data_IF_120919201039
#
_entry.id   IF_120919201039
#
_cell.length_a   1.000
_cell.length_b   1.000
_cell.length_c   1.000
_cell.angle_alpha   90.00
_cell.angle_beta   90.00
_cell.angle_gamma   90.00
#
_symmetry.space_group_name_H-M   'P 1'
#
loop_
_entity.id
_entity.type
_entity.pdbx_description
1 polymer ?
#
# COMPACT_ATOMS: atom_id res chain seq x y z
N UNK A 1 -41.25 17.99 -18.33
CA UNK A 1 -40.65 17.75 -17.47
C UNK A 1 -39.54 16.53 -17.68
N UNK A 2 -38.45 16.31 -17.48
CA UNK A 2 -37.45 14.94 -17.69
C UNK A 2 -38.42 13.31 -16.80
N UNK A 3 -37.65 12.89 -18.20
CA UNK A 3 -38.49 11.31 -17.78
C UNK A 3 -38.13 10.76 -16.41
N UNK A 4 -39.22 10.45 -15.57
CA UNK A 4 -38.48 9.75 -14.56
C UNK A 4 -38.54 8.19 -14.51
N UNK A 5 -38.01 7.71 -15.70
CA UNK A 5 -36.94 6.33 -15.88
C UNK A 5 -35.73 6.92 -15.17
N UNK A 6 -35.00 7.74 -15.72
CA UNK A 6 -33.74 7.98 -15.35
C UNK A 6 -33.20 8.28 -13.54
N UNK A 7 -34.34 8.89 -12.86
CA UNK A 7 -34.49 9.41 -11.99
C UNK A 7 -34.30 8.05 -10.88
N UNK A 8 -35.28 6.80 -11.54
CA UNK A 8 -34.97 5.81 -11.01
C UNK A 8 -33.74 4.98 -10.87
N UNK A 9 -33.33 4.55 -12.06
CA UNK A 9 -31.69 4.26 -12.57
C UNK A 9 -30.60 4.53 -11.77
N UNK A 10 -30.76 6.34 -11.62
CA UNK A 10 -30.06 7.01 -10.87
C UNK A 10 -29.93 6.86 -9.24
N UNK A 11 -31.11 6.56 -8.73
CA UNK A 11 -31.35 6.29 -7.36
C UNK A 11 -30.91 4.83 -7.04
N UNK A 12 -31.25 3.66 -7.95
CA UNK A 12 -30.54 2.29 -7.97
C UNK A 12 -29.15 1.95 -7.59
N UNK A 13 -28.36 3.19 -8.93
CA UNK A 13 -26.90 3.21 -8.97
C UNK A 13 -26.33 3.91 -7.48
N UNK A 14 -26.71 5.03 -6.80
CA UNK A 14 -26.78 6.18 -5.78
C UNK A 14 -27.01 4.84 -4.58
N UNK A 15 -27.87 4.21 -4.52
CA UNK A 15 -28.25 3.20 -3.57
C UNK A 15 -26.94 1.93 -3.85
N UNK A 16 -27.39 1.52 -4.64
CA UNK A 16 -25.71 0.22 -4.71
C UNK A 16 -24.59 0.97 -4.24
N UNK A 17 -24.01 1.97 -4.89
CA UNK A 17 -22.91 2.52 -4.73
C UNK A 17 -22.49 3.23 -2.89
N UNK A 18 -23.86 2.94 -2.18
CA UNK A 18 -23.31 3.91 -0.93
C UNK A 18 -22.92 2.70 -0.08
N UNK A 19 -23.16 1.39 -0.91
CA UNK A 19 -22.78 0.34 -0.02
C UNK A 19 -21.41 0.07 -0.05
N UNK A 20 -20.64 0.38 -1.05
CA UNK A 20 -18.86 0.34 -1.13
C UNK A 20 -18.58 1.51 -1.21
N UNK A 21 -18.80 2.29 -0.48
CA UNK A 21 -18.36 3.98 -0.19
C UNK A 21 -17.45 3.89 0.87
N UNK A 22 -17.39 2.64 2.04
CA UNK A 22 -16.67 2.78 3.19
C UNK A 22 -15.58 1.81 2.48
N UNK A 23 -15.72 0.88 2.18
CA UNK A 23 -14.69 -0.30 1.75
C UNK A 23 -13.22 0.64 0.71
N UNK A 24 -14.48 1.15 -0.21
CA UNK A 24 -13.05 2.43 -1.44
C UNK A 24 -12.37 3.03 -0.63
N UNK A 25 -13.35 3.76 0.51
CA UNK A 25 -12.40 5.13 0.97
C UNK A 25 -11.02 4.01 1.98
N UNK A 26 -11.16 3.12 2.42
CA UNK A 26 -10.43 2.28 3.10
C UNK A 26 -9.29 1.76 2.28
N UNK A 27 -9.77 1.28 0.62
CA UNK A 27 -9.15 1.06 -0.05
C UNK A 27 -7.66 1.91 -0.33
N UNK A 28 -8.06 3.27 -1.00
CA UNK A 28 -7.67 4.47 -1.43
C UNK A 28 -6.44 4.93 -0.10
N UNK A 29 -7.12 5.10 1.26
CA UNK A 29 -6.10 5.54 2.21
C UNK A 29 -4.97 4.11 3.16
N UNK A 30 -5.41 2.78 2.42
CA UNK A 30 -4.68 1.20 2.55
C UNK A 30 -3.05 1.46 2.21
N UNK A 31 -2.85 2.15 1.01
CA UNK A 31 -1.41 2.35 0.67
C UNK A 31 -0.97 3.32 1.38
N UNK A 32 -1.22 3.93 2.66
CA UNK A 32 -0.62 4.72 3.39
C UNK A 32 0.23 4.27 4.68
N UNK A 33 -0.32 2.61 5.06
CA UNK A 33 0.09 2.17 6.38
C UNK A 33 0.63 0.36 5.93
N UNK A 34 1.49 0.41 5.56
CA UNK A 34 2.33 -1.08 5.21
C UNK A 34 1.66 -2.32 6.02
N UNK A 35 1.27 -2.22 7.43
CA UNK A 35 0.67 -3.34 8.06
C UNK A 35 -0.81 -3.58 7.09
N UNK A 36 -1.32 -2.97 5.99
CA UNK A 36 -2.21 -3.27 5.36
C UNK A 36 -2.09 -4.13 4.24
N UNK A 37 -1.10 -4.48 3.33
CA UNK A 37 -0.46 -4.45 2.35
C UNK A 37 0.85 -5.27 2.16
N UNK A 38 1.85 -5.27 3.44
CA UNK A 38 3.16 -5.64 3.65
C UNK A 38 3.03 -7.16 3.89
N UNK A 39 1.79 -7.98 3.45
CA UNK A 39 1.63 -9.67 3.18
C UNK A 39 0.94 -9.57 2.20
N UNK A 40 1.62 -9.97 0.88
CA UNK A 40 0.18 -10.12 -0.46
C UNK A 40 -0.81 -11.54 0.29
N UNK A 41 -0.42 -12.30 0.45
CA UNK A 41 -1.17 -13.46 0.51
C UNK A 41 -2.45 -12.95 1.06
N UNK A 42 -2.52 -12.36 2.48
CA UNK A 42 -3.48 -12.18 3.50
C UNK A 42 -4.52 -10.67 3.26
N UNK A 43 -4.00 -10.08 1.57
CA UNK A 43 -4.97 -8.85 1.22
C UNK A 43 -6.52 -9.14 0.76
N UNK A 44 -6.88 -10.48 0.02
CA UNK A 44 -8.02 -10.80 -0.06
C UNK A 44 -8.73 -10.26 1.30
N UNK A 45 -8.16 -11.09 2.12
CA UNK A 45 -8.87 -11.97 3.26
C UNK A 45 -9.38 -10.20 3.87
N UNK A 46 -8.28 -9.38 4.13
CA UNK A 46 -8.55 -8.45 5.20
C UNK A 46 -9.53 -7.33 4.08
N UNK A 47 -9.23 -7.18 2.41
CA UNK A 47 -10.25 -6.74 1.98
C UNK A 47 -11.86 -7.13 2.15
N UNK A 48 -12.08 -8.29 1.84
CA UNK A 48 -13.54 -9.14 2.27
C UNK A 48 -13.70 -9.06 3.72
N UNK A 49 -12.86 -8.62 4.79
CA UNK A 49 -13.69 -8.28 5.93
C UNK A 49 -13.87 -6.84 6.38
N UNK A 50 -13.15 -6.04 5.67
CA UNK A 50 -13.91 -5.04 5.48
C UNK A 50 -15.04 -4.47 4.60
N UNK A 51 -14.88 -5.06 3.80
CA UNK A 51 -16.23 -4.85 2.82
C UNK A 51 -17.60 -5.64 3.36
N UNK A 52 -17.52 -6.44 4.17
CA UNK A 52 -18.54 -7.16 4.86
C UNK A 52 -18.73 -6.33 5.69
N UNK A 53 -17.51 -5.63 7.06
CA UNK A 53 -18.26 -4.58 7.75
C UNK A 53 -18.53 -3.42 7.11
N UNK A 54 -17.97 -2.85 6.02
CA UNK A 54 -18.51 -1.24 5.54
C UNK A 54 -19.79 -1.71 5.18
N UNK A 55 -20.14 -2.31 4.08
CA UNK A 55 -21.55 -3.20 3.85
C UNK A 55 -22.56 -3.72 4.78
N UNK A 56 -22.29 -4.26 6.04
CA UNK A 56 -22.87 -3.93 7.10
C UNK A 56 -23.65 -2.73 7.94
N UNK A 57 -22.02 -1.92 7.99
CA UNK A 57 -22.53 -0.91 8.72
C UNK A 57 -23.51 -0.06 7.61
N UNK A 58 -23.83 0.05 6.47
CA UNK A 58 -24.65 0.79 5.12
C UNK A 58 -25.62 0.54 6.00
N UNK A 59 -25.78 -1.34 5.71
CA UNK A 59 -27.35 -2.20 5.87
C UNK A 59 -28.41 -1.39 7.19
N UNK A 60 -27.14 -1.25 8.49
CA UNK A 60 -27.63 -1.05 9.63
C UNK A 60 -28.49 0.60 9.39
N UNK A 61 -27.22 1.40 9.06
CA UNK A 61 -27.62 2.91 8.74
C UNK A 61 -29.26 3.10 7.92
N UNK A 62 -29.00 2.18 6.76
CA UNK A 62 -30.62 2.41 5.43
C UNK A 62 -31.31 1.95 6.31
N UNK A 63 -31.38 0.90 6.81
CA UNK A 63 -32.82 0.21 7.97
C UNK A 63 -32.89 1.22 9.48
N UNK A 64 -32.06 1.87 9.59
CA UNK A 64 -32.17 2.94 10.85
C UNK A 64 -32.82 4.27 9.95
N UNK A 65 -32.34 4.74 9.28
CA UNK A 65 -33.23 6.05 8.65
C UNK A 65 -34.40 5.67 7.89
N UNK A 66 -34.97 4.43 7.58
CA UNK A 66 -36.27 3.52 7.41
C UNK A 66 -37.15 3.87 7.94
N UNK A 67 -36.79 3.04 9.10
CA UNK A 67 -37.54 2.79 10.20
C UNK A 67 -36.79 2.08 11.37
N UNK A 68 -36.67 3.03 12.38
CA UNK A 68 -35.95 3.09 13.68
C UNK A 68 -36.45 1.56 14.63
N UNK A 69 -37.59 1.31 14.65
CA UNK A 69 -37.53 0.07 15.72
C UNK A 69 -37.06 -1.19 14.66
N UNK A 70 -36.73 -1.34 13.84
CA UNK A 70 -36.21 -2.54 13.06
C UNK A 70 -34.55 -2.25 12.50
N UNK A 71 -34.10 -1.54 13.24
CA UNK A 71 -32.64 -1.26 12.99
C UNK A 71 -32.24 -2.64 13.38
N UNK A 72 -31.53 -3.17 12.49
CA UNK A 72 -30.26 -4.50 12.74
C UNK A 72 -29.40 -4.37 13.53
N UNK A 73 -29.69 -4.43 14.97
CA UNK A 73 -28.35 -4.20 15.66
C UNK A 73 -27.15 -5.64 15.62
N UNK A 74 -27.46 -6.38 15.03
CA UNK A 74 -26.71 -7.42 14.88
C UNK A 74 -25.60 -7.31 14.17
N UNK A 75 -25.84 -6.25 12.93
CA UNK A 75 -24.75 -5.87 12.03
C UNK A 75 -23.69 -5.27 12.69
N UNK A 76 -23.95 -4.17 13.78
CA UNK A 76 -22.74 -3.89 14.29
C UNK A 76 -21.84 -4.51 14.97
N UNK A 77 -22.31 -5.69 15.67
CA UNK A 77 -22.04 -7.32 16.53
C UNK A 77 -20.75 -7.78 15.22
N UNK A 78 -21.22 -7.91 13.88
CA UNK A 78 -20.62 -8.79 12.71
C UNK A 78 -19.91 -7.75 12.01
N UNK A 79 -20.16 -6.58 11.73
CA UNK A 79 -19.25 -5.51 11.39
C UNK A 79 -17.52 -5.28 12.25
N UNK A 80 -18.30 -5.37 14.06
CA UNK A 80 -17.05 -5.13 15.03
C UNK A 80 -16.30 -6.57 15.05
N UNK A 81 -16.78 -7.69 14.70
CA UNK A 81 -15.90 -8.90 14.38
C UNK A 81 -15.04 -9.06 13.23
N UNK A 82 -15.83 -8.58 12.14
CA UNK A 82 -14.72 -8.31 11.21
C UNK A 82 -13.48 -7.34 11.06
N UNK A 83 -14.21 -6.05 11.84
CA UNK A 83 -12.79 -4.98 11.75
C UNK A 83 -12.13 -5.44 12.79
N UNK A 84 -12.56 -6.26 13.35
CA UNK A 84 -11.20 -7.21 14.71
C UNK A 84 -9.94 -8.05 13.84
N UNK A 85 -11.40 -8.61 13.01
CA UNK A 85 -10.40 -9.79 12.46
C UNK A 85 -9.48 -9.80 11.02
N UNK A 86 -9.85 -8.17 10.57
CA UNK A 86 -8.60 -7.67 9.56
C UNK A 86 -7.30 -6.59 9.99
N UNK A 87 -7.77 -6.25 11.66
CA UNK A 87 -6.66 -5.63 12.38
C UNK A 87 -5.95 -6.47 12.94
N UNK A 88 -6.31 -7.75 13.41
CA UNK A 88 -5.43 -8.82 13.65
C UNK A 88 -4.39 -9.41 12.73
N UNK A 89 -5.47 -10.14 11.49
CA UNK A 89 -4.67 -10.70 10.49
C UNK A 89 -3.88 -9.88 9.69
N UNK A 90 -3.64 -8.37 9.47
CA UNK A 90 -3.00 -7.05 8.89
C UNK A 90 -1.78 -7.12 10.06
N UNK A 91 -1.79 -7.13 11.05
CA UNK A 91 -0.98 -6.92 12.33
C UNK A 91 0.07 -8.48 12.43
N UNK A 92 -0.96 -9.12 12.52
CA UNK A 92 -0.56 -10.88 12.62
C UNK A 92 0.59 -11.35 11.44
N UNK A 93 -0.04 -10.28 10.39
CA UNK A 93 0.95 -10.72 9.03
C UNK A 93 2.05 -9.95 8.53
N UNK A 94 2.04 -8.86 9.40
CA UNK A 94 3.25 -7.72 9.38
C UNK A 94 4.63 -7.90 10.04
N UNK A 95 5.49 -8.08 8.64
CA UNK A 95 7.23 -7.99 9.44
C UNK A 95 7.38 -7.51 10.58
N UNK A 96 6.70 -5.82 10.00
CA UNK A 96 7.34 -4.58 11.65
C UNK A 96 6.72 -5.19 12.72
N UNK A 97 5.43 -5.67 12.87
CA UNK A 97 4.28 -5.90 14.12
C UNK A 97 4.57 -6.75 14.44
N UNK A 98 4.84 -8.29 14.35
CA UNK A 98 5.23 -9.43 14.70
C UNK A 98 6.38 -9.30 16.00
N UNK A 99 7.37 -8.78 15.33
CA UNK A 99 8.31 -8.67 16.89
C UNK A 99 7.61 -8.22 18.30
N UNK A 100 7.11 -6.76 17.80
CA UNK A 100 6.01 -6.29 19.04
C UNK A 100 4.91 -7.27 19.57
N UNK A 101 4.13 -7.88 18.96
CA UNK A 101 3.13 -8.58 19.64
C UNK A 101 3.98 -10.38 19.92
N UNK A 102 5.27 -10.18 20.42
CA UNK A 102 6.13 -11.57 20.65
C UNK A 102 5.53 -12.64 19.82
N UNK A 103 5.16 -12.28 18.17
CA UNK A 103 5.03 -13.33 17.37
C UNK A 103 6.21 -13.55 16.56
N UNK A 104 6.72 -14.78 16.25
CA UNK A 104 8.24 -15.35 15.55
C UNK A 104 7.92 -14.42 14.53
N UNK A 105 9.27 -13.82 14.20
CA UNK A 105 9.38 -12.84 12.74
C UNK A 105 9.17 -13.91 11.66
N UNK A 106 9.00 -13.36 10.55
CA UNK A 106 8.78 -14.11 9.06
C UNK A 106 10.33 -14.51 9.30
N UNK A 107 10.38 -15.93 8.75
CA UNK A 107 11.57 -16.51 8.35
C UNK A 107 12.13 -15.64 7.00
N UNK A 108 12.87 -14.83 7.50
CA UNK A 108 13.55 -14.07 6.17
C UNK A 108 14.39 -15.32 5.42
N UNK A 109 13.88 -16.04 4.79
CA UNK A 109 14.82 -16.78 3.84
C UNK A 109 15.85 -16.29 3.52
N UNK A 110 17.21 -15.94 4.16
CA UNK A 110 18.18 -15.67 3.58
C UNK A 110 18.36 -15.63 2.26
N UNK A 111 19.20 -14.26 1.65
CA UNK A 111 18.75 -14.15 0.10
C UNK A 111 19.88 -15.20 -0.17
N UNK A 112 19.24 -16.24 -1.01
CA UNK A 112 20.03 -17.08 -1.44
C UNK A 112 21.59 -16.30 -2.34
N UNK A 113 22.93 -16.94 -2.38
CA UNK A 113 24.37 -16.69 -2.69
C UNK A 113 23.81 -16.19 -3.85
N UNK A 114 23.30 -16.98 -4.90
CA UNK A 114 22.81 -16.96 -6.32
C UNK A 114 21.64 -15.52 -6.79
N UNK A 115 20.92 -14.99 -5.12
CA UNK A 115 20.00 -13.56 -5.92
C UNK A 115 20.81 -13.12 -6.50
N UNK A 116 19.74 -12.07 -7.71
CA UNK A 116 20.34 -11.34 -8.58
C UNK A 116 20.74 -10.21 -7.41
N UNK A 117 22.20 -9.37 -7.58
CA UNK A 117 22.43 -8.24 -7.14
C UNK A 117 22.70 -6.94 -8.07
N UNK A 118 22.56 -5.69 -7.57
CA UNK A 118 22.89 -4.55 -8.12
C UNK A 118 23.94 -4.33 -8.61
N UNK A 119 24.32 -4.02 -10.06
CA UNK A 119 25.68 -3.27 -9.82
C UNK A 119 26.03 -2.37 -8.87
N UNK A 120 27.95 -2.06 -8.02
CA UNK A 120 28.35 -1.40 -7.18
C UNK A 120 27.81 0.39 -7.64
N UNK A 121 27.53 0.67 -9.45
CA UNK A 121 27.44 1.93 -9.13
C UNK A 121 26.22 2.38 -8.65
N UNK A 122 25.22 1.70 -9.38
CA UNK A 122 23.50 1.49 -8.90
C UNK A 122 23.67 1.46 -6.96
N UNK A 123 24.44 0.75 -6.55
CA UNK A 123 24.38 0.70 -5.05
C UNK A 123 24.27 1.62 -4.64
N UNK A 124 25.71 2.46 -4.78
CA UNK A 124 26.26 4.24 -4.46
C UNK A 124 25.16 5.03 -4.91
N UNK A 125 24.57 4.93 -6.18
CA UNK A 125 23.27 6.00 -5.99
C UNK A 125 22.14 5.96 -5.12
N UNK A 126 21.71 4.62 -5.05
CA UNK A 126 20.37 4.41 -4.60
C UNK A 126 20.75 4.43 -2.99
N UNK A 127 21.75 3.75 -1.95
CA UNK A 127 22.17 3.88 -1.30
C UNK A 127 21.87 5.42 -0.95
N UNK A 128 23.12 6.21 -1.19
CA UNK A 128 22.74 7.70 -1.49
C UNK A 128 21.50 8.64 -0.74
N UNK A 129 20.96 8.03 -2.04
CA UNK A 129 19.73 9.30 -2.43
C UNK A 129 18.46 8.57 -2.14
N UNK A 130 18.57 7.21 -1.70
CA UNK A 130 16.78 6.91 -1.24
C UNK A 130 17.28 6.26 0.44
N UNK A 131 18.02 5.26 0.61
CA UNK A 131 18.31 4.23 1.73
C UNK A 131 18.10 5.24 2.99
N UNK A 132 18.14 6.42 3.04
CA UNK A 132 17.48 6.80 4.12
C UNK A 132 16.36 6.78 4.56
N UNK A 133 15.40 6.71 3.30
CA UNK A 133 13.89 7.08 3.45
C UNK A 133 13.42 5.07 3.61
N UNK A 134 14.37 4.49 2.34
CA UNK A 134 14.16 3.48 1.89
C UNK A 134 14.41 1.98 3.05
N UNK A 135 15.06 2.28 4.08
CA UNK A 135 15.70 1.09 4.71
C UNK A 135 14.75 0.74 6.53
N UNK A 136 15.15 -0.40 6.53
CA UNK A 136 14.21 -1.06 8.14
C UNK A 136 13.85 -0.13 9.26
N UNK A 137 14.82 0.90 9.13
CA UNK A 137 15.29 1.63 10.10
C UNK A 137 15.47 3.19 9.59
N UNK A 138 14.46 3.62 8.70
CA UNK A 138 14.73 4.94 7.96
C UNK A 138 14.90 6.11 9.21
N UNK A 139 15.90 7.23 8.70
CA UNK A 139 16.76 8.17 9.37
C UNK A 139 16.08 9.70 8.89
N UNK A 140 15.45 9.73 8.14
CA UNK A 140 14.17 10.73 7.48
C UNK A 140 13.53 11.29 8.55
N UNK A 141 13.31 12.65 9.14
CA UNK A 141 12.76 13.10 9.95
C UNK A 141 11.02 12.83 8.92
N UNK A 142 10.17 12.45 10.20
CA UNK A 142 9.00 11.98 10.02
C UNK A 142 8.44 11.20 9.01
N UNK A 143 9.59 10.26 8.75
CA UNK A 143 9.47 8.91 8.13
C UNK A 143 9.87 7.84 9.25
N UNK A 144 8.48 6.84 10.02
CA UNK A 144 9.09 6.20 11.19
C UNK A 144 8.86 4.49 10.30
N UNK A 145 8.42 4.46 9.00
CA UNK A 145 8.93 2.95 8.75
C UNK A 145 9.14 3.10 6.97
N UNK A 146 9.84 2.28 5.88
CA UNK A 146 9.97 2.83 4.70
C UNK A 146 8.51 2.60 3.98
N UNK A 147 8.43 3.89 3.37
CA UNK A 147 7.57 4.02 1.91
C UNK A 147 7.25 2.91 1.41
N UNK A 148 5.80 2.38 1.40
CA UNK A 148 5.22 1.57 0.90
C UNK A 148 6.19 -0.22 0.99
N UNK A 149 6.78 -0.25 2.80
CA UNK A 149 7.65 -1.53 2.66
C UNK A 149 8.65 -1.37 1.46
N UNK A 150 9.31 -0.44 0.81
CA UNK A 150 9.86 -0.71 -0.24
C UNK A 150 11.37 -0.06 0.61
N UNK A 151 12.30 -1.61 0.44
CA UNK A 151 13.79 -1.48 1.31
C UNK A 151 14.43 -1.26 0.08
N UNK A 152 15.80 -0.25 -0.04
CA UNK A 152 16.52 0.00 -0.77
C UNK A 152 18.17 -0.12 0.18
N UNK A 153 17.98 -0.78 0.81
CA UNK A 153 19.17 -0.70 1.99
C UNK A 153 20.46 -1.79 1.42
N UNK A 154 20.45 -2.88 0.86
CA UNK A 154 21.11 -3.90 0.18
C UNK A 154 20.91 -3.94 -1.18
N UNK A 155 22.51 -4.54 -2.00
CA UNK A 155 22.51 -4.98 -3.32
C UNK A 155 21.30 -5.83 -3.54
N UNK A 156 20.76 -6.84 -2.50
CA UNK A 156 19.29 -7.97 -3.21
C UNK A 156 18.04 -7.63 -2.87
N UNK A 157 18.08 -6.22 -1.96
CA UNK A 157 16.94 -5.33 -2.11
C UNK A 157 16.84 -4.39 -3.19
N UNK A 158 17.62 -3.82 -3.82
CA UNK A 158 17.72 -2.82 -4.42
C UNK A 158 17.60 -3.39 -5.91
N UNK A 159 17.75 -4.77 -6.59
CA UNK A 159 17.71 -5.43 -7.07
C UNK A 159 16.48 -5.78 -7.03
N UNK A 160 15.77 -6.38 -6.57
CA UNK A 160 14.36 -6.71 -5.99
C UNK A 160 13.73 -5.73 -6.62
N UNK A 161 13.64 -4.61 -6.06
CA UNK A 161 12.72 -3.46 -6.53
C UNK A 161 13.53 -2.80 -8.08
N UNK A 162 14.21 -3.06 -8.91
CA UNK A 162 14.51 -2.52 -9.79
C UNK A 162 13.44 -1.95 -10.98
N UNK A 163 12.59 -2.86 -11.14
CA UNK A 163 10.98 -1.92 -11.72
C UNK A 163 10.62 -0.96 -10.97
N UNK A 164 10.81 -0.67 -9.91
CA UNK A 164 10.10 0.00 -9.47
C UNK A 164 11.37 1.58 -9.08
N UNK A 165 12.58 1.22 -9.09
CA UNK A 165 13.19 2.35 -9.39
C UNK A 165 13.15 2.27 -10.83
N UNK A 166 13.23 2.06 -11.75
CA UNK A 166 12.88 2.15 -13.03
C UNK A 166 12.03 3.13 -13.17
N UNK A 167 11.13 2.91 -12.71
CA UNK A 167 9.67 4.00 -12.78
C UNK A 167 9.75 4.69 -12.40
N UNK A 168 10.30 5.28 -10.78
CA UNK A 168 10.44 6.21 -10.24
C UNK A 168 11.15 6.78 -10.37
N UNK A 169 12.31 6.52 -10.15
CA UNK A 169 13.95 7.41 -10.54
C UNK A 169 14.37 7.64 -11.82
N UNK A 170 13.97 6.96 -12.66
CA UNK A 170 14.46 6.69 -14.00
C UNK A 170 13.40 7.45 -15.00
N UNK A 171 12.29 6.95 -15.07
CA UNK A 171 11.30 7.29 -15.91
C UNK A 171 10.71 8.44 -15.90
N UNK A 172 9.90 8.49 -14.87
CA UNK A 172 9.00 9.86 -14.45
C UNK A 172 9.78 11.18 -13.35
N UNK A 173 10.88 10.73 -12.86
CA UNK A 173 11.67 11.40 -11.93
C UNK A 173 10.67 11.47 -10.59
N UNK A 174 9.89 10.78 -10.50
CA UNK A 174 9.07 10.94 -8.81
C UNK A 174 9.72 10.91 -7.94
N UNK A 175 10.77 10.05 -7.95
CA UNK A 175 12.01 9.66 -6.93
C UNK A 175 13.25 10.49 -7.08
N UNK A 176 13.67 11.15 -6.10
CA UNK A 176 13.61 11.46 -5.11
C UNK A 176 12.57 12.22 -5.01
N UNK A 177 11.45 12.58 -4.14
CA UNK A 177 10.20 13.30 -3.97
C UNK A 177 10.82 14.81 -4.14
N UNK A 178 10.50 15.82 -5.52
CA UNK A 178 10.86 17.21 -5.36
C UNK A 178 12.39 16.90 -5.58
N UNK A 179 12.93 16.09 -6.04
CA UNK A 179 14.86 15.93 -5.83
C UNK A 179 15.25 16.24 -4.33
N UNK A 180 14.25 15.95 -3.18
CA UNK A 180 14.85 15.87 -1.78
C UNK A 180 16.65 16.16 -1.52
N UNK A 181 17.24 14.69 -2.05
CA UNK A 181 18.34 14.60 -2.15
C UNK A 181 19.45 14.99 -2.94
N UNK A 182 19.30 15.84 -3.69
CA UNK A 182 20.08 16.31 -4.98
C UNK A 182 20.52 15.65 -6.17
N UNK A 183 19.44 14.72 -6.52
CA UNK A 183 19.76 13.54 -6.93
C UNK A 183 19.95 13.96 -8.90
N UNK A 184 21.19 13.75 -9.13
CA UNK A 184 21.64 14.49 -10.38
C UNK A 184 21.17 13.82 -11.51
N UNK A 185 21.55 14.32 -12.68
CA UNK A 185 20.77 13.46 -13.57
C UNK A 185 22.01 12.41 -14.34
N UNK A 186 23.61 12.52 -14.19
CA UNK A 186 24.10 12.03 -14.24
C UNK A 186 24.11 10.12 -13.37
N UNK A 187 24.09 10.59 -12.58
CA UNK A 187 23.23 9.50 -11.37
C UNK A 187 22.26 8.78 -11.92
N UNK A 188 21.14 9.48 -12.49
CA UNK A 188 20.16 8.96 -13.14
C UNK A 188 20.48 8.29 -14.57
N UNK A 189 21.17 8.02 -15.18
CA UNK A 189 21.79 7.64 -16.35
C UNK A 189 22.57 6.01 -16.07
N UNK A 190 23.10 6.48 -14.68
CA UNK A 190 23.70 5.20 -13.84
C UNK A 190 22.94 4.41 -14.03
N UNK A 191 21.53 4.83 -13.37
CA UNK A 191 20.28 3.37 -12.81
C UNK A 191 19.82 3.43 -14.45
N UNK A 192 19.48 4.19 -15.55
CA UNK A 192 18.93 3.82 -16.82
C UNK A 192 19.93 2.87 -17.65
N UNK A 193 21.10 2.88 -17.53
CA UNK A 193 22.36 2.02 -18.11
C UNK A 193 21.75 0.65 -17.37
N UNK A 194 21.82 0.94 -16.14
CA UNK A 194 21.66 -0.60 -15.31
C UNK A 194 20.70 -1.01 -15.68
N UNK A 195 19.35 -0.44 -15.69
CA UNK A 195 17.83 -0.98 -16.07
C UNK A 195 17.49 -0.80 -17.33
N UNK A 196 18.62 -1.05 -18.33
CA UNK A 196 18.22 -0.99 -19.59
C UNK A 196 17.09 -0.17 -20.10
N UNK A 197 16.87 1.46 -19.82
CA UNK A 197 16.36 2.01 -20.56
C UNK A 197 17.27 2.95 -21.62
N UNK A 198 16.69 2.80 -22.85
CA UNK A 198 17.49 3.55 -23.30
C UNK A 198 17.98 5.24 -23.24
N UNK A 199 18.48 6.18 -24.10
CA UNK A 199 19.12 7.51 -23.34
C UNK A 199 18.25 8.51 -22.73
N UNK A 200 18.20 8.31 -21.64
CA UNK A 200 17.24 9.36 -20.69
C UNK A 200 17.17 10.66 -21.44
N UNK A 201 16.58 11.51 -22.23
CA UNK A 201 16.46 12.24 -22.87
C UNK A 201 16.90 13.35 -22.16
N UNK A 202 17.79 13.80 -21.52
CA UNK A 202 18.20 15.76 -20.96
C UNK A 202 16.69 16.55 -21.05
N UNK A 203 16.17 16.67 -19.84
CA UNK A 203 14.47 17.98 -20.64
C UNK A 203 15.04 18.79 -19.19
#
# INVERSE_FOLDING_TARGET
>A
APDPKWGRESKQRSTHNNYITLPVLFMMLSNHYPVTYANSRVIPAIVTCVIVAGALVRYFYNRWHLEHGAAPWWAWLVAAIAIWAAFWIATASSPGVRPVLGLPGPEMKAASADAPRAPAEAVNVVETRCAMCHSPEPVWDGIGEAPKGVLLDTPEHIAAFAPGIRMQAVLTHAMPPNNLTDMTDQERVVLARWLGVGAVANR
#
